data_IF_138464263732
#
_entry.id   IF_138464263732
#
_cell.length_a   1.000
_cell.length_b   1.000
_cell.length_c   1.000
_cell.angle_alpha   90.00
_cell.angle_beta   90.00
_cell.angle_gamma   90.00
#
_symmetry.space_group_name_H-M   'P 1'
#
loop_
_entity.id
_entity.type
_entity.pdbx_description
1 polymer ?
#
# COMPACT_ATOMS: atom_id res chain seq x y z
N UNK A 1 6.28 9.86 6.18
CA UNK A 1 5.56 9.51 4.58
C UNK A 1 5.87 8.11 4.31
N UNK A 2 4.59 7.14 3.77
CA UNK A 2 4.96 6.24 3.12
C UNK A 2 4.81 6.00 1.73
N UNK A 3 5.43 5.53 1.00
CA UNK A 3 4.95 5.48 -0.39
C UNK A 3 5.50 4.07 -0.86
N UNK A 4 4.36 3.49 -1.62
CA UNK A 4 5.08 1.85 -2.15
C UNK A 4 4.19 2.01 -3.44
N UNK A 5 4.33 0.52 -4.13
CA UNK A 5 3.74 0.46 -5.32
C UNK A 5 3.44 -1.43 -5.10
N UNK A 6 2.00 -1.30 -5.01
CA UNK A 6 1.71 -3.14 -4.63
C UNK A 6 2.05 -3.41 -6.09
N UNK A 7 2.34 -4.62 -6.54
CA UNK A 7 2.67 -5.72 -7.05
C UNK A 7 1.37 -6.95 -7.06
N UNK A 8 0.61 -6.80 -7.78
CA UNK A 8 -0.66 -7.74 -7.64
C UNK A 8 -0.55 -8.84 -8.97
N UNK A 9 -0.69 -10.24 -8.41
CA UNK A 9 -0.84 -11.11 -9.66
C UNK A 9 -2.56 -11.41 -9.21
N UNK A 10 -3.13 -11.95 -10.52
CA UNK A 10 -4.48 -12.25 -10.49
C UNK A 10 -4.70 -13.76 -11.00
N UNK A 11 -5.51 -14.82 -10.39
CA UNK A 11 -5.37 -15.95 -11.06
C UNK A 11 -6.37 -15.88 -11.81
N UNK A 12 -6.23 -16.53 -12.86
CA UNK A 12 -6.68 -16.63 -13.72
C UNK A 12 -8.08 -16.83 -14.53
N UNK A 13 -8.50 -15.43 -14.90
CA UNK A 13 -10.29 -15.46 -15.37
C UNK A 13 -10.89 -14.97 -13.72
N UNK A 14 -10.30 -14.49 -13.01
CA UNK A 14 -10.36 -13.74 -11.83
C UNK A 14 -10.14 -11.79 -12.06
N UNK A 15 -10.08 -11.34 -13.08
CA UNK A 15 -9.32 -10.09 -13.43
C UNK A 15 -10.35 -9.66 -13.39
N UNK A 16 -11.80 -9.59 -13.85
CA UNK A 16 -13.00 -8.99 -13.81
C UNK A 16 -13.41 -8.48 -12.08
N UNK A 17 -13.25 -9.79 -11.17
CA UNK A 17 -13.66 -9.69 -10.14
C UNK A 17 -12.68 -9.09 -9.38
N UNK A 18 -11.75 -8.97 -9.69
CA UNK A 18 -10.45 -8.05 -8.56
C UNK A 18 -10.97 -7.03 -9.35
N UNK A 19 -11.12 -6.23 -10.50
CA UNK A 19 -11.21 -4.84 -10.66
C UNK A 19 -12.21 -4.80 -10.41
N UNK A 20 -13.51 -5.16 -10.06
CA UNK A 20 -15.15 -4.75 -9.39
C UNK A 20 -14.80 -4.27 -7.93
N UNK A 21 -14.08 -5.73 -7.20
CA UNK A 21 -13.84 -5.44 -5.63
C UNK A 21 -12.50 -4.26 -5.68
N UNK A 22 -11.58 -4.06 -6.31
CA UNK A 22 -10.55 -3.16 -5.98
C UNK A 22 -11.55 -1.32 -6.53
N UNK A 23 -12.32 -1.12 -7.78
CA UNK A 23 -13.19 -0.17 -7.38
C UNK A 23 -13.99 0.03 -6.43
N UNK A 24 -14.77 -0.51 -5.58
CA UNK A 24 -15.18 -0.76 -4.27
C UNK A 24 -14.83 -0.16 -3.30
N UNK A 25 -13.61 -0.85 -3.07
CA UNK A 25 -12.80 -0.37 -2.22
C UNK A 25 -11.89 1.02 -2.17
N UNK A 26 -11.94 1.22 -3.36
CA UNK A 26 -11.08 2.63 -3.59
C UNK A 26 -11.97 3.44 -3.30
N UNK A 27 -13.28 3.53 -3.59
CA UNK A 27 -14.94 4.22 -3.44
C UNK A 27 -14.53 4.80 -1.66
N UNK A 28 -14.71 3.15 -0.72
CA UNK A 28 -14.90 2.92 0.18
C UNK A 28 -13.41 3.87 1.17
N UNK A 29 -12.41 3.17 0.97
CA UNK A 29 -11.03 4.11 1.05
C UNK A 29 -10.91 5.53 1.17
N UNK A 30 -11.47 6.49 0.20
CA UNK A 30 -11.67 7.88 -0.51
C UNK A 30 -12.96 8.29 0.45
N UNK A 31 -14.01 7.98 0.65
CA UNK A 31 -14.92 8.09 1.51
C UNK A 31 -14.65 8.20 3.00
N UNK A 32 -13.98 7.17 3.59
CA UNK A 32 -13.67 7.27 4.80
C UNK A 32 -12.55 7.58 5.21
N UNK A 33 -11.48 7.47 4.55
CA UNK A 33 -10.40 8.03 5.35
C UNK A 33 -10.06 9.26 4.40
N UNK A 34 -9.44 10.41 5.44
CA UNK A 34 -8.98 11.33 5.65
C UNK A 34 -7.46 11.92 5.19
N UNK A 35 -6.70 10.49 4.95
CA UNK A 35 -5.35 10.52 5.13
C UNK A 35 -4.89 10.08 3.65
N UNK A 36 -5.73 9.88 2.89
CA UNK A 36 -5.36 9.45 1.79
C UNK A 36 -4.16 10.28 0.84
N UNK A 37 -3.11 10.36 0.70
CA UNK A 37 -2.53 11.54 -0.61
C UNK A 37 -2.50 10.90 -1.96
N UNK A 38 -2.12 9.52 -2.35
CA UNK A 38 -2.77 9.03 -3.58
C UNK A 38 -2.99 7.00 -3.04
N UNK A 39 -3.92 7.07 -3.86
CA UNK A 39 -5.09 5.13 -4.01
C UNK A 39 -5.12 4.78 -5.10
N UNK A 40 -3.94 4.70 -6.36
CA UNK A 40 -5.17 4.17 -6.98
C UNK A 40 -4.17 2.96 -8.43
N UNK A 41 -5.06 2.22 -8.81
CA UNK A 41 -5.14 0.82 -9.17
C UNK A 41 -5.26 1.09 -11.02
N UNK A 42 -3.53 0.19 -11.18
CA UNK A 42 -3.48 0.22 -12.83
C UNK A 42 -3.24 -1.18 -13.19
N UNK A 43 -3.46 -1.39 -14.17
CA UNK A 43 -3.13 -3.02 -15.55
C UNK A 43 -2.29 -2.46 -15.55
N UNK A 44 -1.37 -3.58 -15.10
CA UNK A 44 0.32 -4.15 -15.63
C UNK A 44 0.16 -4.32 -17.66
N UNK A 45 1.64 -4.00 -17.36
CA UNK A 45 1.78 -4.67 -19.48
C UNK A 45 1.37 -6.56 -19.13
N UNK A 46 1.64 -7.45 -18.48
CA UNK A 46 1.58 -8.24 -18.30
C UNK A 46 0.04 -9.10 -18.26
N UNK A 47 -0.31 -10.02 -18.80
CA UNK A 47 -1.30 -10.38 -17.82
C UNK A 47 -1.38 -11.27 -16.89
N UNK A 48 -2.46 -10.56 -16.47
CA UNK A 48 -3.03 -10.99 -15.02
C UNK A 48 -2.58 -9.93 -14.14
N UNK A 49 -1.19 -8.96 -14.56
CA UNK A 49 -0.57 -8.03 -13.77
C UNK A 49 -1.31 -7.08 -13.41
N UNK A 50 -1.31 -6.17 -12.11
CA UNK A 50 -2.15 -5.23 -11.92
C UNK A 50 -0.85 -4.01 -10.38
N UNK A 51 -0.45 -2.74 -10.67
CA UNK A 51 -0.64 -2.45 -9.52
C UNK A 51 -0.88 -1.40 -8.57
N UNK A 52 -1.17 -1.79 -7.33
CA UNK A 52 -1.50 0.11 -6.96
C UNK A 52 -0.36 0.69 -5.92
N UNK A 53 -0.85 2.45 -6.50
CA UNK A 53 0.44 2.62 -5.94
C UNK A 53 -0.78 3.49 -4.88
N UNK A 54 0.73 3.37 -3.53
CA UNK A 54 -0.32 3.95 -2.08
C UNK A 54 0.79 5.00 -1.51
N UNK A 55 0.25 6.62 -1.65
CA UNK A 55 0.88 7.31 -0.61
C UNK A 55 -0.01 7.63 0.56
N UNK A 56 0.88 7.86 1.31
CA UNK A 56 -0.09 8.43 2.62
C UNK A 56 0.71 9.28 3.76
N UNK A 57 0.51 10.11 4.36
CA UNK A 57 1.54 11.26 5.08
C UNK A 57 2.15 10.44 6.59
N UNK A 58 2.08 9.13 6.83
CA UNK A 58 2.85 8.76 7.74
C UNK A 58 3.05 7.05 7.43
N UNK A 59 3.73 5.83 7.86
CA UNK A 59 3.36 4.97 7.69
C UNK A 59 2.57 4.14 8.57
N UNK A 60 2.65 5.16 9.85
CA UNK A 60 1.34 4.24 10.82
C UNK A 60 -0.27 5.08 10.42
N UNK A 61 -0.02 5.87 9.27
CA UNK A 61 -1.75 6.42 8.57
C UNK A 61 -1.84 5.25 7.68
N UNK A 62 -1.01 4.69 6.94
CA UNK A 62 -0.90 3.77 6.02
C UNK A 62 -1.33 2.62 6.87
N UNK A 63 -0.69 2.11 7.82
CA UNK A 63 -1.05 0.74 8.23
C UNK A 63 -2.43 0.61 9.39
N UNK A 64 -2.17 1.64 10.33
CA UNK A 64 -3.33 2.24 11.38
C UNK A 64 -4.70 2.50 10.76
N UNK A 65 -4.75 3.44 9.72
CA UNK A 65 -6.29 3.78 9.36
C UNK A 65 -6.10 3.01 7.79
N UNK A 66 -5.35 2.18 6.45
CA UNK A 66 -5.85 1.99 5.83
C UNK A 66 -6.01 0.44 5.75
N UNK A 67 -4.65 0.00 6.02
CA UNK A 67 -4.04 -1.68 5.76
C UNK A 67 -5.56 -2.55 7.05
N UNK A 68 -5.38 -1.76 8.24
CA UNK A 68 -5.85 -2.60 8.98
C UNK A 68 -7.25 -1.86 9.50
N UNK A 69 -7.66 -1.12 8.56
CA UNK A 69 -9.56 -0.50 8.90
C UNK A 69 -10.63 -1.61 8.27
N UNK A 70 -11.65 -1.52 8.85
CA UNK A 70 -12.66 -2.43 9.04
C UNK A 70 -12.77 -2.60 7.43
N UNK A 71 -13.05 -1.55 7.00
CA UNK A 71 -13.65 -2.04 5.29
C UNK A 71 -12.23 -2.80 4.70
N UNK A 72 -11.52 -2.07 4.89
CA UNK A 72 -10.41 -3.04 4.06
C UNK A 72 -9.46 -4.75 4.30
N UNK A 73 -10.14 -4.62 6.09
CA UNK A 73 -10.08 -6.69 6.41
C UNK A 73 -11.67 -6.73 5.92
N UNK A 74 -12.72 -6.49 5.51
CA UNK A 74 -13.75 -6.71 5.55
C UNK A 74 -14.02 -7.09 3.38
N UNK A 75 -12.75 -6.17 2.79
CA UNK A 75 -12.33 -6.54 1.60
C UNK A 75 -11.55 -7.63 1.00
N UNK A 76 -10.64 -7.70 2.25
CA UNK A 76 -9.12 -8.66 2.23
C UNK A 76 -10.20 -10.12 2.26
N UNK A 77 -10.87 -10.47 2.69
CA UNK A 77 -12.02 -11.66 2.68
C UNK A 77 -12.56 -11.74 1.62
N UNK A 78 -12.76 -11.13 0.58
CA UNK A 78 -13.39 -11.09 -0.66
C UNK A 78 -12.07 -11.38 -1.80
N UNK A 79 -11.07 -11.13 -1.76
CA UNK A 79 -10.09 -11.13 -2.19
C UNK A 79 -9.39 -13.07 -2.41
N UNK A 80 -10.08 -13.38 -1.46
CA UNK A 80 -9.49 -14.55 -1.17
C UNK A 80 -10.12 -15.56 -2.59
N UNK A 81 -8.99 -16.22 -2.77
CA UNK A 81 -8.81 -16.94 -4.31
C UNK A 81 -9.12 -16.41 -5.44
N UNK A 82 -9.15 -15.10 -5.01
CA UNK A 82 -8.89 -14.09 -6.53
C UNK A 82 -7.13 -13.54 -6.84
N UNK A 83 -6.59 -13.03 -5.68
CA UNK A 83 -5.07 -12.41 -5.60
C UNK A 83 -4.65 -13.62 -5.39
N UNK A 84 -3.43 -14.06 -6.42
CA UNK A 84 -2.44 -15.06 -6.48
C UNK A 84 -1.48 -14.91 -5.36
N UNK A 85 -0.62 -13.57 -5.53
CA UNK A 85 0.33 -12.86 -4.95
C UNK A 85 0.38 -11.50 -4.82
N UNK A 86 0.94 -10.78 -3.99
CA UNK A 86 0.91 -9.58 -3.70
C UNK A 86 2.23 -9.09 -3.34
N UNK A 87 3.51 -8.21 -3.72
CA UNK A 87 4.01 -7.54 -3.39
C UNK A 87 4.47 -6.22 -2.93
N UNK A 88 4.94 -6.19 -1.93
CA UNK A 88 5.03 -4.36 -1.50
C UNK A 88 6.11 -3.71 -1.60
N UNK A 89 6.65 -3.50 -2.77
CA UNK A 89 7.66 -2.27 -3.16
C UNK A 89 7.38 -1.06 -2.56
N UNK A 90 8.37 -1.06 -1.66
CA UNK A 90 8.29 0.62 -0.86
C UNK A 90 9.09 1.19 -1.92
N UNK A 91 8.39 2.64 -2.14
CA UNK A 91 9.57 3.75 -2.92
C UNK A 91 10.12 4.56 -2.11
N UNK A 92 11.30 4.96 -2.38
CA UNK A 92 12.05 6.47 -1.97
C UNK A 92 11.22 7.52 -3.83
N UNK A 93 10.89 8.67 -2.66
CA UNK A 93 10.58 9.69 -3.84
C UNK A 93 12.50 10.24 -4.08
N UNK A 94 12.28 10.88 -5.62
CA UNK A 94 13.42 11.47 -6.07
C UNK A 94 12.70 13.04 -5.95
N UNK A 95 13.36 13.47 -4.94
CA UNK A 95 13.23 15.51 -5.00
C UNK A 95 12.90 16.18 -6.09
N UNK A 96 11.82 16.79 -5.66
CA UNK A 96 11.34 17.53 -6.69
C UNK A 96 10.57 17.06 -7.95
N UNK A 97 11.13 15.76 -8.12
CA UNK A 97 10.28 14.49 -9.04
C UNK A 97 9.36 13.89 -8.88
N UNK A 98 9.02 14.08 -7.48
CA UNK A 98 7.42 13.51 -6.83
C UNK A 98 6.96 14.70 -5.74
N UNK A 99 5.95 14.70 -5.74
CA UNK A 99 5.14 16.29 -4.92
C UNK A 99 5.10 15.19 -3.72
N UNK A 100 5.78 14.48 -3.21
CA UNK A 100 5.54 13.89 -1.89
C UNK A 100 6.99 13.46 -0.86
N UNK A 101 6.63 13.60 0.36
CA UNK A 101 8.04 13.52 0.87
C UNK A 101 8.48 12.37 1.33
N UNK A 102 9.90 12.21 1.68
CA UNK A 102 10.49 10.49 1.42
C UNK A 102 9.80 9.63 2.60
N UNK A 103 10.13 8.29 2.27
CA UNK A 103 9.40 7.29 2.77
C UNK A 103 10.42 6.79 4.30
N UNK A 104 9.76 6.89 5.23
CA UNK A 104 10.22 6.43 6.56
C UNK A 104 9.42 5.27 7.09
N UNK A 105 10.17 5.29 7.82
CA UNK A 105 9.16 3.80 9.02
C UNK A 105 9.69 4.24 10.22
N UNK A 106 8.22 4.15 10.81
CA UNK A 106 8.00 4.45 12.07
C UNK A 106 7.79 3.16 13.17
N UNK A 107 8.00 3.59 14.05
CA UNK A 107 7.78 2.29 15.40
C UNK A 107 6.38 1.94 15.65
N UNK A 108 5.83 0.79 15.88
CA UNK A 108 4.28 0.16 16.07
C UNK A 108 4.08 0.85 17.33
N UNK A 109 3.30 1.83 17.86
CA UNK A 109 2.75 1.95 19.48
C UNK A 109 2.59 0.85 20.02
N UNK A 110 2.97 0.59 21.32
CA UNK A 110 3.23 -0.70 22.32
C UNK A 110 1.83 -0.71 22.53
N UNK A 111 0.80 -0.17 22.97
CA UNK A 111 -0.74 0.14 22.90
C UNK A 111 -1.39 -0.19 21.53
N UNK A 112 -0.72 -0.41 20.69
CA UNK A 112 -1.80 -1.09 18.86
C UNK A 112 -1.76 -2.36 19.37
N UNK A 113 -3.02 -2.44 18.59
CA UNK A 113 -3.99 -4.33 18.74
C UNK A 113 -2.87 -5.01 18.25
N UNK A 114 -3.04 -6.26 18.45
CA UNK A 114 -2.45 -7.43 17.47
C UNK A 114 -2.06 -7.41 16.54
N UNK A 115 -2.94 -7.19 15.89
CA UNK A 115 -2.90 -7.61 14.16
C UNK A 115 -2.37 -5.93 13.56
N UNK A 116 -2.32 -5.21 14.18
CA UNK A 116 -1.22 -3.29 13.69
C UNK A 116 0.26 -4.05 14.23
N UNK A 117 0.92 -5.34 14.99
CA UNK A 117 1.74 -5.49 15.64
C UNK A 117 2.01 -6.57 14.37
N UNK A 118 1.61 -7.21 14.16
CA UNK A 118 1.69 -8.52 13.44
C UNK A 118 1.76 -7.94 11.53
N UNK A 119 0.89 -6.66 11.59
CA UNK A 119 0.95 -6.21 9.99
C UNK A 119 2.02 -5.15 9.99
N UNK A 120 2.60 -4.90 11.38
CA UNK A 120 3.87 -3.75 11.63
C UNK A 120 4.96 -4.44 10.92
N UNK A 121 5.17 -6.19 11.48
CA UNK A 121 6.33 -6.53 10.64
C UNK A 121 5.92 -7.29 9.71
N UNK A 122 4.99 -7.53 8.76
CA UNK A 122 5.01 -8.26 7.62
C UNK A 122 4.90 -6.79 6.64
N UNK A 123 4.47 -5.97 6.76
CA UNK A 123 4.53 -4.94 5.66
C UNK A 123 5.29 -3.52 6.49
N UNK A 124 6.39 -3.96 7.03
CA UNK A 124 7.60 -2.64 7.87
C UNK A 124 7.87 -2.11 6.32
N UNK A 125 7.69 -1.11 6.32
CA UNK A 125 8.19 0.14 5.39
C UNK A 125 9.73 -0.35 5.58
N UNK A 126 10.81 -1.07 4.30
CA UNK A 126 12.15 -1.14 4.00
C UNK A 126 12.72 0.26 3.60
N UNK A 127 13.71 0.52 4.09
CA UNK A 127 14.34 2.15 3.66
C UNK A 127 15.11 1.69 3.36
N UNK A 128 16.06 1.67 2.02
CA UNK A 128 16.86 0.98 1.61
C UNK A 128 18.29 1.95 1.97
N UNK A 129 19.58 1.43 2.21
CA UNK A 129 20.69 1.94 2.12
C UNK A 129 20.95 3.01 1.02
N UNK A 130 20.88 2.60 -0.18
CA UNK A 130 21.45 3.51 -1.17
C UNK A 130 20.87 4.59 -1.19
N UNK A 131 19.11 4.60 -0.56
CA UNK A 131 18.45 6.11 -0.54
C UNK A 131 18.87 6.72 0.53
N UNK A 132 19.35 6.28 1.52
CA UNK A 132 19.71 7.07 2.34
C UNK A 132 21.01 8.03 1.93
N UNK A 133 21.92 7.71 1.23
CA UNK A 133 22.83 7.96 0.22
C UNK A 133 22.57 8.90 -0.51
N UNK A 134 21.71 8.94 -1.00
CA UNK A 134 21.17 9.86 -2.23
C UNK A 134 20.10 11.15 -1.59
N UNK A 135 19.34 11.32 -0.75
CA UNK A 135 18.94 11.67 -0.37
C UNK A 135 19.16 13.45 -0.01
N UNK A 136 20.46 13.59 0.02
CA UNK A 136 21.64 14.94 0.42
C UNK A 136 23.02 15.13 -0.08
N UNK A 137 22.81 14.92 -1.91
CA UNK A 137 23.54 14.49 -2.58
C UNK A 137 23.61 15.82 -3.74
N UNK A 138 22.08 16.43 -3.11
CA UNK A 138 22.12 17.26 -3.99
C UNK A 138 21.74 18.72 -3.42
#
# INVERSE_FOLDING_TARGET
MSSLLAHIKIVDGQEQKFEELSKELYKQSHSKEDCIIRYEYYRGRERNSYYTLLVYPTYLDFLLKHQISEHHEEAGAQYDGVIESIDLEWLDPIDDAAPVGVTKMEAIPEDSSDLAKEYGESHAAEVQDWWLKLRNVY
#
